data_IF_133158209054
#
_entry.id   IF_133158209054
#
_cell.length_a   1.000
_cell.length_b   1.000
_cell.length_c   1.000
_cell.angle_alpha   90.00
_cell.angle_beta   90.00
_cell.angle_gamma   90.00
#
_symmetry.space_group_name_H-M   'P 1'
#
loop_
_entity.id
_entity.type
_entity.pdbx_description
1 polymer ?
#
# COMPACT_ATOMS: atom_id res chain seq x y z
N UNK A 1 8.40 6.18 -5.75
CA UNK A 1 7.73 4.92 -6.36
C UNK A 1 8.30 5.26 -8.09
N UNK A 2 9.24 4.46 -8.61
CA UNK A 2 9.81 4.60 -10.02
C UNK A 2 9.22 3.22 -10.51
N UNK A 3 8.59 3.58 -11.42
CA UNK A 3 7.94 2.41 -12.56
C UNK A 3 9.13 1.64 -13.13
N UNK A 4 10.39 2.55 -13.72
CA UNK A 4 11.38 1.31 -14.53
C UNK A 4 11.55 0.18 -13.48
N UNK A 5 11.30 0.59 -12.34
CA UNK A 5 12.05 -0.71 -10.93
C UNK A 5 10.91 -1.84 -11.14
N UNK A 6 9.43 -1.55 -10.82
CA UNK A 6 8.36 -2.28 -10.79
C UNK A 6 6.78 -1.35 -11.10
N UNK A 7 6.57 -2.10 -12.70
CA UNK A 7 5.61 -0.70 -13.07
C UNK A 7 4.14 -1.79 -12.29
N UNK A 8 3.18 -0.94 -12.41
CA UNK A 8 1.89 -0.91 -12.44
C UNK A 8 1.49 -0.59 -10.36
N UNK A 9 2.48 -0.90 -9.74
CA UNK A 9 2.33 -0.11 -8.15
C UNK A 9 2.37 0.99 -8.18
N UNK A 10 1.04 1.84 -7.98
CA UNK A 10 0.66 3.14 -7.33
C UNK A 10 0.80 3.23 -5.63
N UNK A 11 -0.11 4.48 -5.20
CA UNK A 11 0.00 4.71 -3.56
C UNK A 11 -0.59 3.67 -2.93
N UNK A 12 -1.95 3.51 -3.94
CA UNK A 12 -2.71 2.21 -3.24
C UNK A 12 -2.20 1.12 -2.62
N UNK A 13 -1.74 0.33 -3.56
CA UNK A 13 -0.93 -0.76 -3.36
C UNK A 13 0.15 -0.81 -2.18
N UNK A 14 1.04 0.39 -2.87
CA UNK A 14 2.25 0.44 -2.38
C UNK A 14 2.01 0.44 -0.32
N UNK A 15 1.06 1.52 -0.34
CA UNK A 15 1.06 1.89 1.43
C UNK A 15 0.33 0.99 1.56
N UNK A 16 -0.20 -0.34 1.88
CA UNK A 16 -0.92 -1.36 2.18
C UNK A 16 0.12 -2.47 2.53
N UNK A 17 1.09 -2.45 1.61
CA UNK A 17 2.50 -3.60 1.09
C UNK A 17 3.17 -2.85 1.59
N UNK A 18 3.81 -2.00 2.21
CA UNK A 18 4.63 -1.66 3.03
C UNK A 18 3.86 -1.11 4.59
N UNK A 19 2.56 -1.11 4.91
CA UNK A 19 2.36 -1.77 5.88
C UNK A 19 2.19 -3.04 6.51
N UNK A 20 1.97 -4.06 5.37
CA UNK A 20 2.45 -5.73 6.02
C UNK A 20 3.36 -5.84 6.27
N UNK A 21 4.50 -5.65 5.09
CA UNK A 21 6.08 -5.81 5.66
C UNK A 21 6.42 -5.29 6.95
N UNK A 22 5.60 -3.89 7.54
CA UNK A 22 6.14 -3.17 8.78
C UNK A 22 7.23 -2.17 8.27
N UNK A 23 7.47 -1.70 6.85
CA UNK A 23 9.04 -0.65 6.93
C UNK A 23 8.14 0.65 6.61
N UNK A 24 8.83 1.12 7.24
CA UNK A 24 8.16 2.88 7.07
C UNK A 24 8.70 3.81 5.78
N UNK A 25 7.70 4.33 5.35
CA UNK A 25 7.59 4.70 3.87
C UNK A 25 8.41 5.61 3.16
N UNK A 26 9.30 6.34 4.44
CA UNK A 26 10.48 7.21 4.16
C UNK A 26 12.02 6.75 4.31
N UNK A 27 11.57 4.68 4.74
CA UNK A 27 12.92 3.95 5.10
C UNK A 27 13.61 3.91 3.34
N UNK A 28 15.02 4.22 3.98
CA UNK A 28 15.73 4.25 2.42
C UNK A 28 16.04 2.59 1.84
N UNK A 29 15.76 2.78 0.36
CA UNK A 29 15.57 1.47 0.27
C UNK A 29 16.81 0.11 -0.06
N UNK A 30 17.77 1.22 -0.07
CA UNK A 30 19.07 0.79 0.59
C UNK A 30 20.11 0.01 1.70
N UNK A 31 18.99 0.40 2.87
CA UNK A 31 18.78 0.03 4.02
C UNK A 31 17.96 -1.26 4.45
N UNK A 32 16.90 -1.94 3.24
CA UNK A 32 16.75 -2.77 4.09
C UNK A 32 17.19 -3.82 3.47
N UNK A 33 17.15 -4.96 4.47
CA UNK A 33 17.76 -6.56 4.72
C UNK A 33 17.38 -7.46 3.21
N UNK A 34 17.54 -8.20 3.62
CA UNK A 34 17.67 -9.41 2.42
C UNK A 34 15.74 -10.48 3.07
N UNK A 35 15.51 -10.19 4.37
CA UNK A 35 14.86 -10.84 5.13
C UNK A 35 13.86 -9.54 4.62
N UNK A 36 13.90 -8.26 5.08
CA UNK A 36 12.87 -7.50 4.58
C UNK A 36 12.67 -7.15 3.30
N UNK A 37 13.05 -7.32 2.74
CA UNK A 37 12.98 -7.43 0.91
C UNK A 37 12.03 -8.72 0.80
N UNK A 38 12.67 -10.01 1.43
CA UNK A 38 11.26 -10.78 0.98
C UNK A 38 10.06 -10.43 1.61
N UNK A 39 9.68 -10.18 2.98
CA UNK A 39 8.96 -9.85 3.22
C UNK A 39 7.87 -8.63 2.25
N UNK A 40 8.96 -7.85 2.27
CA UNK A 40 8.14 -7.02 1.11
C UNK A 40 7.46 -7.37 0.04
N UNK A 41 8.54 -8.21 -0.57
CA UNK A 41 8.32 -9.19 -1.71
C UNK A 41 6.74 -9.89 -1.80
N UNK A 42 6.86 -11.22 -0.51
CA UNK A 42 5.57 -11.74 -0.36
C UNK A 42 4.51 -10.79 -0.17
N UNK A 43 4.53 -9.74 0.57
CA UNK A 43 3.16 -8.33 0.80
C UNK A 43 2.78 -8.03 -0.52
N UNK A 44 3.98 -7.60 -1.66
CA UNK A 44 3.45 -7.07 -2.65
C UNK A 44 2.70 -8.36 -3.43
N UNK A 45 3.16 -9.59 -3.53
CA UNK A 45 2.29 -10.47 -4.44
C UNK A 45 0.73 -10.83 -3.63
N UNK A 46 1.11 -10.70 -2.52
CA UNK A 46 -0.94 -10.76 -1.64
C UNK A 46 -1.06 -10.15 -1.96
N UNK A 47 -1.27 -8.94 -2.04
CA UNK A 47 -2.00 -7.33 -2.56
C UNK A 47 -2.43 -7.72 -3.54
N UNK A 48 -1.11 -7.96 -4.48
CA UNK A 48 -1.96 -7.60 -6.03
C UNK A 48 -2.80 -8.77 -6.14
N UNK A 49 -2.46 -10.09 -5.89
CA UNK A 49 -3.22 -10.88 -6.29
C UNK A 49 -5.12 -10.82 -5.00
N UNK A 50 -4.95 -9.63 -4.12
CA UNK A 50 -6.21 -9.72 -3.68
C UNK A 50 -6.93 -8.88 -4.88
N UNK A 51 -5.87 -7.89 -5.16
CA UNK A 51 -6.57 -6.61 -6.13
C UNK A 51 -7.13 -7.01 -7.26
N UNK A 52 -6.38 -7.82 -8.17
CA UNK A 52 -6.89 -8.62 -9.48
C UNK A 52 -7.92 -9.99 -9.32
N UNK A 53 -8.12 -10.33 -7.98
CA UNK A 53 -9.26 -11.20 -7.72
C UNK A 53 -10.24 -9.99 -7.29
N UNK A 54 -10.24 -8.93 -7.19
CA UNK A 54 -11.61 -8.29 -6.56
C UNK A 54 -11.43 -6.82 -7.76
N UNK A 55 -10.87 -6.96 -8.75
CA UNK A 55 -10.67 -6.00 -10.08
C UNK A 55 -10.21 -4.95 -9.88
N UNK A 56 -9.48 -4.46 -9.06
CA UNK A 56 -9.05 -3.72 -8.58
C UNK A 56 -9.87 -2.32 -7.56
N UNK A 57 -9.45 -1.49 -7.30
CA UNK A 57 -10.10 -0.47 -6.42
C UNK A 57 -10.89 0.73 -7.64
N UNK A 58 -12.10 0.90 -7.34
CA UNK A 58 -13.19 1.94 -7.73
C UNK A 58 -13.47 3.12 -6.84
N UNK A 59 -12.44 3.96 -6.63
CA UNK A 59 -12.86 5.08 -6.08
C UNK A 59 -13.58 6.03 -6.11
N UNK A 60 -13.39 6.29 -7.47
CA UNK A 60 -13.90 7.57 -8.21
C UNK A 60 -14.61 6.86 -9.58
N UNK A 61 -14.29 6.90 -10.47
CA UNK A 61 -14.76 6.66 -11.83
C UNK A 61 -13.93 5.72 -12.44
N UNK A 62 -12.74 4.77 -11.97
CA UNK A 62 -12.23 3.55 -12.27
C UNK A 62 -13.43 2.48 -12.55
N UNK A 63 -13.24 1.82 -13.65
CA UNK A 63 -13.87 0.48 -14.13
C UNK A 63 -13.08 -0.22 -14.80
N UNK A 64 -13.47 -1.60 -15.33
CA UNK A 64 -12.44 -2.22 -15.74
C UNK A 64 -13.01 -2.10 -17.09
N UNK A 65 -12.18 -3.04 -18.12
CA UNK A 65 -12.62 -3.43 -19.60
C UNK A 65 -13.82 -4.01 -19.44
N UNK A 66 -14.88 -4.44 -18.73
CA UNK A 66 -16.15 -4.88 -19.27
C UNK A 66 -17.28 -4.28 -18.57
N UNK A 67 -16.22 -2.97 -17.91
CA UNK A 67 -17.53 -1.68 -17.24
C UNK A 67 -17.74 -1.82 -15.87
N UNK A 68 -16.99 -2.89 -15.23
CA UNK A 68 -17.26 -3.12 -13.85
C UNK A 68 -16.31 -2.45 -13.16
N UNK A 69 -17.16 -2.14 -11.53
CA UNK A 69 -16.40 -1.40 -10.11
C UNK A 69 -15.18 -2.60 -9.79
N UNK A 70 -14.54 -2.06 -9.14
CA UNK A 70 -13.17 -3.19 -8.40
C UNK A 70 -13.22 -2.82 -6.95
N UNK A 71 -13.36 -3.94 -6.35
CA UNK A 71 -13.53 -3.98 -4.75
C UNK A 71 -13.00 -4.08 -3.90
N UNK A 72 -11.16 -3.58 -3.98
CA UNK A 72 -10.15 -4.05 -3.36
C UNK A 72 -10.28 -2.45 -2.13
N UNK A 73 -11.25 -1.66 -2.50
CA UNK A 73 -10.83 -0.76 -1.56
C UNK A 73 -11.92 -0.96 -0.63
N UNK A 74 -13.01 -1.61 -0.03
CA UNK A 74 -13.08 -2.14 1.08
C UNK A 74 -12.31 -3.36 1.67
N UNK A 75 -11.03 -3.66 1.48
CA UNK A 75 -9.83 -3.64 1.69
C UNK A 75 -8.35 -3.34 2.14
N UNK A 76 -8.23 -2.15 1.78
CA UNK A 76 -7.43 -0.80 2.27
C UNK A 76 -6.90 -1.21 3.58
N UNK A 77 -5.90 -0.98 3.98
CA UNK A 77 -5.18 -1.28 5.11
C UNK A 77 -5.01 0.05 5.69
N UNK A 78 -4.50 0.97 4.99
CA UNK A 78 -4.01 1.97 5.85
C UNK A 78 -4.13 3.42 4.87
N UNK A 79 -4.47 3.42 3.23
CA UNK A 79 -4.43 4.11 2.15
C UNK A 79 -5.97 5.25 2.48
N UNK A 80 -5.62 6.47 2.71
CA UNK A 80 -6.87 7.00 2.95
C UNK A 80 -7.40 7.06 4.37
N UNK A 81 -6.54 6.09 5.06
CA UNK A 81 -6.96 6.33 6.15
C UNK A 81 -6.18 7.17 7.47
N UNK A 82 -6.43 8.06 6.83
CA UNK A 82 -5.47 9.12 7.44
C UNK A 82 -6.29 9.73 8.99
N UNK A 83 -6.02 9.67 9.73
CA UNK A 83 -6.60 10.27 11.30
C UNK A 83 -7.85 8.79 11.90
N UNK A 84 -7.41 7.61 11.33
CA UNK A 84 -8.16 6.64 11.54
C UNK A 84 -7.22 5.69 12.59
N UNK A 85 -8.05 4.76 13.24
CA UNK A 85 -6.84 3.86 13.94
C UNK A 85 -6.48 2.55 13.19
N UNK A 86 -5.10 2.36 13.11
CA UNK A 86 -4.32 1.34 12.63
C UNK A 86 -4.99 -0.27 13.04
N UNK A 87 -5.57 -0.57 12.10
CA UNK A 87 -5.98 -1.71 12.50
C UNK A 87 -5.11 -3.62 13.13
N UNK A 88 -4.06 -2.85 13.01
CA UNK A 88 -2.99 -4.12 14.58
C UNK A 88 -2.82 -3.30 15.24
N UNK A 89 -2.55 -2.28 15.44
CA UNK A 89 -2.19 -1.23 17.14
C UNK A 89 -2.89 -0.40 17.38
N UNK A 90 -4.00 0.25 17.21
CA UNK A 90 -5.04 1.13 17.62
C UNK A 90 -4.27 2.37 17.38
N UNK A 91 -3.19 2.83 17.08
CA UNK A 91 -2.48 4.08 16.86
C UNK A 91 -2.78 5.02 15.31
N UNK A 92 -2.93 5.92 15.63
CA UNK A 92 -3.21 7.07 14.65
C UNK A 92 -2.57 6.94 13.57
N UNK A 93 -3.04 6.66 12.16
CA UNK A 93 -2.83 6.42 11.02
C UNK A 93 -2.14 7.93 10.49
N UNK A 94 -0.88 8.39 9.69
CA UNK A 94 -0.40 9.58 9.38
C UNK A 94 0.02 9.27 8.22
N UNK A 95 -0.10 10.37 7.23
CA UNK A 95 0.34 10.87 5.99
C UNK A 95 1.16 11.59 6.06
N UNK A 96 2.27 11.20 4.87
CA UNK A 96 3.54 11.44 4.41
C UNK A 96 3.88 11.74 3.19
N UNK A 97 4.52 12.86 2.72
CA UNK A 97 4.33 13.86 1.33
C UNK A 97 5.95 13.21 1.29
N UNK A 98 6.11 12.28 -0.26
CA UNK A 98 7.43 11.94 -0.51
C UNK A 98 7.61 12.29 -1.86
N UNK A 99 8.16 13.40 -2.23
CA UNK A 99 8.25 14.22 -3.29
C UNK A 99 6.41 15.09 -3.92
N UNK A 100 6.41 14.45 -4.75
CA UNK A 100 5.16 14.94 -5.48
C UNK A 100 3.71 14.15 -4.98
N UNK A 101 4.11 13.01 -4.61
CA UNK A 101 3.19 11.94 -4.06
C UNK A 101 3.19 11.94 -2.55
N UNK A 102 1.58 11.15 -2.33
CA UNK A 102 1.66 10.75 -0.56
C UNK A 102 1.79 9.31 0.18
N UNK A 103 2.00 9.30 1.21
CA UNK A 103 1.88 7.79 1.30
C UNK A 103 1.60 7.67 2.99
N UNK A 104 0.33 6.70 3.16
CA UNK A 104 -0.29 6.50 4.54
C UNK A 104 0.17 5.39 5.25
N UNK A 105 0.57 5.73 6.17
CA UNK A 105 1.25 4.72 7.72
C UNK A 105 1.48 4.50 8.76
N UNK A 106 1.51 3.61 9.61
CA UNK A 106 1.13 3.55 10.80
C UNK A 106 2.53 3.54 11.53
N UNK A 107 2.16 4.86 12.43
CA UNK A 107 3.87 5.07 13.09
C UNK A 107 4.42 3.98 13.85
N UNK A 108 3.63 3.36 14.29
CA UNK A 108 3.82 2.49 15.73
C UNK A 108 4.17 1.06 14.61
N UNK A 109 3.57 0.79 13.67
CA UNK A 109 4.04 -0.82 13.12
C UNK A 109 4.96 -0.50 12.07
N UNK A 110 5.23 0.51 11.96
CA UNK A 110 6.62 0.70 10.49
C UNK A 110 7.74 1.00 10.65
N UNK A 111 8.46 1.01 10.36
CA UNK A 111 9.90 1.55 11.08
C UNK A 111 11.31 1.63 9.79
#
# INVERSE_FOLDING_TARGET
MDQNVIAGIGNIYSDDILWLSQIHPLRAANSLSQAELSCVYKSMRSVLKKALKLRGTSISDFRDTAGEPGFYSALRLVYQRKGEPCGRCGSIIKKVKIGARSGSFCPTCQK
#
